data_IF_988227259378
#
_entry.id   IF_988227259378
#
_cell.length_a   1.000
_cell.length_b   1.000
_cell.length_c   1.000
_cell.angle_alpha   90.00
_cell.angle_beta   90.00
_cell.angle_gamma   90.00
#
_symmetry.space_group_name_H-M   'P 1'
#
loop_
_entity.id
_entity.type
_entity.pdbx_description
1 polymer ?
#
# COMPACT_ATOMS: atom_id res chain seq x y z
N UNK A 1 12.08 -11.91 -1.27
CA UNK A 1 11.09 -11.42 -1.89
C UNK A 1 9.82 -12.60 -1.41
N UNK A 2 9.11 -11.62 -0.38
CA UNK A 2 7.81 -12.86 0.46
C UNK A 2 6.48 -12.18 0.00
N UNK A 3 5.43 -13.21 -0.55
CA UNK A 3 4.49 -13.09 -0.80
C UNK A 3 3.56 -12.24 0.02
N UNK A 4 2.70 -11.29 0.45
CA UNK A 4 2.09 -10.39 0.77
C UNK A 4 0.56 -10.12 0.27
N UNK A 5 -0.44 -10.83 0.30
CA UNK A 5 -1.62 -10.94 0.22
C UNK A 5 -2.95 -10.97 1.41
N UNK A 6 -3.87 -10.85 1.44
CA UNK A 6 -5.04 -10.31 2.10
C UNK A 6 -5.32 -11.93 3.01
N UNK A 7 -5.25 -12.91 2.94
CA UNK A 7 -5.53 -14.35 3.50
C UNK A 7 -4.29 -14.49 4.12
N UNK A 8 -2.71 -13.81 3.96
CA UNK A 8 -1.58 -14.01 4.53
C UNK A 8 -1.06 -13.09 5.17
N UNK A 9 -1.79 -11.79 5.67
CA UNK A 9 -1.07 -10.71 5.91
C UNK A 9 -0.83 -10.81 7.38
N UNK A 10 -1.57 -11.21 8.39
CA UNK A 10 -1.55 -11.49 9.73
C UNK A 10 0.00 -12.16 9.97
N UNK A 11 0.05 -13.29 9.56
CA UNK A 11 0.88 -14.31 9.66
C UNK A 11 2.50 -13.66 8.81
N UNK A 12 2.27 -12.75 7.68
CA UNK A 12 3.40 -11.97 7.02
C UNK A 12 3.58 -10.80 8.45
N UNK A 13 3.02 -10.49 8.59
CA UNK A 13 3.04 -9.06 9.92
C UNK A 13 3.83 -9.70 10.95
N UNK A 14 3.64 -10.55 11.56
CA UNK A 14 4.22 -11.23 12.62
C UNK A 14 5.60 -11.66 12.58
N UNK A 15 6.12 -11.95 11.58
CA UNK A 15 7.42 -12.24 10.77
C UNK A 15 8.01 -11.17 10.26
N UNK A 16 7.66 -10.10 10.18
CA UNK A 16 8.25 -8.73 9.33
C UNK A 16 8.48 -7.69 10.19
N UNK A 17 7.20 -7.75 11.06
CA UNK A 17 7.76 -6.83 12.28
C UNK A 17 9.08 -7.00 13.14
N UNK A 18 9.23 -8.47 13.59
CA UNK A 18 10.99 -8.50 14.09
C UNK A 18 12.03 -7.98 13.52
N UNK A 19 12.30 -8.01 11.87
CA UNK A 19 13.18 -7.65 10.73
C UNK A 19 13.02 -6.33 10.74
N UNK A 20 12.04 -5.56 10.91
CA UNK A 20 12.10 -3.93 10.97
C UNK A 20 12.16 -3.37 12.20
N UNK A 21 11.91 -4.18 13.00
CA UNK A 21 12.58 -3.60 14.81
C UNK A 21 14.21 -4.04 14.55
N UNK A 22 14.66 -4.90 14.08
CA UNK A 22 16.01 -4.81 14.17
C UNK A 22 16.94 -3.84 12.36
N UNK A 23 15.68 -2.72 12.54
CA UNK A 23 16.91 -1.70 12.15
C UNK A 23 16.71 -2.23 10.23
N UNK A 24 16.47 -3.04 10.10
CA UNK A 24 16.19 -3.67 8.54
C UNK A 24 15.25 -2.63 7.75
N UNK A 25 15.38 -2.79 6.62
CA UNK A 25 14.20 -1.90 5.65
C UNK A 25 13.57 -3.17 4.88
N UNK A 26 12.81 -3.29 4.49
CA UNK A 26 11.33 -3.62 3.61
C UNK A 26 11.22 -3.10 3.07
N UNK A 27 10.75 -3.31 1.82
CA UNK A 27 9.84 -2.34 0.87
C UNK A 27 8.93 -3.23 0.63
N UNK A 28 7.24 -2.54 0.50
CA UNK A 28 6.30 -3.17 0.42
C UNK A 28 6.16 -2.97 -1.03
N UNK A 29 5.88 -3.69 -2.77
CA UNK A 29 5.33 -3.82 -3.61
C UNK A 29 4.35 -4.25 -4.01
N UNK A 30 3.72 -3.73 -5.09
CA UNK A 30 2.05 -4.52 -5.60
C UNK A 30 2.62 -4.87 -7.26
N UNK A 31 1.78 -5.63 -7.89
CA UNK A 31 2.37 -6.31 -9.27
C UNK A 31 2.09 -4.78 -10.36
N UNK A 32 1.10 -4.10 -9.55
CA UNK A 32 1.01 -2.93 -10.11
C UNK A 32 0.43 -1.73 -9.76
N UNK A 33 1.38 -0.65 -10.11
CA UNK A 33 0.96 0.67 -9.31
C UNK A 33 0.88 1.17 -8.32
N UNK A 34 0.31 2.06 -7.05
CA UNK A 34 0.55 2.49 -5.64
C UNK A 34 -0.02 1.28 -4.89
N UNK A 35 1.00 0.48 -4.42
CA UNK A 35 0.69 -0.63 -2.84
C UNK A 35 -0.32 0.06 -2.03
N UNK A 36 -0.77 -0.92 -1.64
CA UNK A 36 -2.42 -0.57 -1.12
C UNK A 36 -3.65 0.47 -1.71
N UNK A 37 -3.89 0.90 -2.68
CA UNK A 37 -4.89 1.28 -3.17
C UNK A 37 -5.15 -0.08 -4.50
N UNK A 38 -6.41 -0.71 -3.84
CA UNK A 38 -6.97 -1.95 -4.18
C UNK A 38 -6.16 -3.00 -3.98
N UNK A 39 -5.11 -2.74 -3.49
CA UNK A 39 -4.18 -3.74 -3.38
C UNK A 39 -3.99 -4.34 -0.97
N UNK A 40 -3.67 -5.45 -0.95
CA UNK A 40 -3.42 -5.90 0.24
C UNK A 40 -1.89 -4.88 1.01
N UNK A 41 -2.29 -4.63 1.85
CA UNK A 41 -1.14 -3.90 2.56
C UNK A 41 -1.26 -3.09 4.03
N UNK A 42 -2.62 -2.46 4.08
CA UNK A 42 -2.79 -1.45 4.88
C UNK A 42 -2.93 -2.01 6.59
N UNK A 43 -3.02 -3.23 6.82
CA UNK A 43 -2.85 -3.94 8.24
C UNK A 43 -1.21 -3.64 8.01
N UNK A 44 -0.10 -4.05 7.35
CA UNK A 44 1.24 -3.97 7.57
C UNK A 44 1.62 -2.62 8.03
N UNK A 45 0.96 -1.88 7.66
CA UNK A 45 0.98 0.01 7.50
C UNK A 45 0.72 0.33 8.90
N UNK A 46 -0.69 0.34 9.36
CA UNK A 46 -1.04 0.03 10.82
C UNK A 46 0.09 -0.60 11.96
N UNK A 47 1.02 -1.79 11.49
CA UNK A 47 0.95 -2.44 12.31
C UNK A 47 2.45 -1.85 12.83
N UNK A 48 3.38 -1.18 11.45
CA UNK A 48 4.21 0.12 11.87
C UNK A 48 4.20 0.91 12.37
N UNK A 49 2.63 1.96 12.28
CA UNK A 49 2.39 2.71 12.98
C UNK A 49 2.38 2.54 14.79
N UNK A 50 1.69 1.57 14.75
CA UNK A 50 1.09 1.06 16.12
C UNK A 50 2.63 0.08 17.09
N UNK A 51 3.86 0.21 16.36
CA UNK A 51 5.11 0.48 16.78
C UNK A 51 5.74 1.30 16.35
N UNK A 52 5.59 2.49 16.20
CA UNK A 52 6.35 3.60 15.86
C UNK A 52 7.19 3.34 15.07
N UNK A 53 7.14 2.33 14.22
CA UNK A 53 8.16 2.41 12.53
C UNK A 53 7.84 2.94 11.99
N UNK A 54 8.95 3.87 11.68
CA UNK A 54 8.52 4.72 10.08
C UNK A 54 8.24 4.54 8.71
N UNK A 55 7.07 5.03 8.09
CA UNK A 55 6.89 4.49 6.99
C UNK A 55 7.27 5.36 5.92
N UNK A 56 7.70 5.08 4.60
CA UNK A 56 7.70 6.44 3.52
C UNK A 56 7.28 5.95 2.47
N UNK A 57 6.68 7.05 1.64
CA UNK A 57 5.73 6.40 0.86
C UNK A 57 6.62 7.27 -0.63
N UNK A 58 6.93 6.68 -1.42
CA UNK A 58 7.61 6.79 -2.42
C UNK A 58 6.38 7.23 -3.53
N UNK A 59 6.34 8.30 -4.30
CA UNK A 59 5.50 8.82 -5.70
C UNK A 59 5.79 7.91 -6.32
N UNK A 60 4.96 7.07 -7.36
CA UNK A 60 4.54 6.57 -8.29
C UNK A 60 3.29 6.27 -8.99
N UNK A 61 3.15 5.22 -10.11
CA UNK A 61 2.29 4.81 -10.73
C UNK A 61 1.34 4.78 -10.20
N UNK A 62 -0.37 5.50 -10.58
CA UNK A 62 -1.48 5.80 -10.23
C UNK A 62 -2.53 5.37 -11.71
N UNK A 63 -3.44 4.14 -11.41
CA UNK A 63 -4.28 4.39 -12.89
C UNK A 63 -5.12 5.14 -12.48
N UNK A 64 -5.68 5.19 -11.78
CA UNK A 64 -7.00 6.39 -11.39
C UNK A 64 -6.36 7.69 -11.47
N UNK A 65 -5.20 8.00 -11.15
CA UNK A 65 -4.63 9.32 -11.21
C UNK A 65 -4.54 9.93 -12.54
N UNK A 66 -4.04 8.94 -13.84
CA UNK A 66 -3.25 8.32 -14.89
C UNK A 66 -4.91 8.69 -15.59
N UNK A 67 -6.09 8.06 -14.92
CA UNK A 67 -7.23 8.32 -15.97
C UNK A 67 -8.03 9.26 -15.89
N UNK A 68 -7.90 10.34 -14.17
CA UNK A 68 -8.64 11.30 -14.25
C UNK A 68 -7.96 12.09 -14.91
N UNK A 69 -6.16 12.60 -14.75
CA UNK A 69 -6.00 13.37 -15.41
C UNK A 69 -6.36 13.60 -17.41
N UNK A 70 -6.59 12.42 -17.81
CA UNK A 70 -6.60 12.20 -19.20
C UNK A 70 -8.35 12.06 -19.71
N UNK A 71 -9.49 12.25 -18.36
CA UNK A 71 -10.81 11.89 -18.58
C UNK A 71 -12.11 13.13 -19.25
N UNK A 72 -11.15 14.59 -19.01
CA UNK A 72 -11.48 15.56 -19.26
C UNK A 72 -12.89 16.05 -18.65
N UNK A 73 -12.55 15.70 -17.17
CA UNK A 73 -13.76 15.79 -16.18
C UNK A 73 -12.77 17.36 -15.08
N UNK A 74 -13.50 17.61 -14.56
CA UNK A 74 -12.83 18.47 -13.21
C UNK A 74 -12.18 17.28 -12.17
N UNK A 75 -10.49 17.95 -11.87
CA UNK A 75 -9.89 17.06 -11.13
C UNK A 75 -9.46 18.26 -9.91
N UNK A 76 -9.85 19.10 -9.41
CA UNK A 76 -10.19 19.56 -8.36
C UNK A 76 -10.89 18.89 -7.05
N UNK A 77 -11.76 17.93 -7.49
CA UNK A 77 -12.24 17.25 -6.18
C UNK A 77 -12.85 15.94 -7.22
N UNK A 78 -12.32 14.72 -6.57
CA UNK A 78 -12.44 13.30 -6.96
C UNK A 78 -12.92 12.53 -6.20
N UNK A 79 -13.57 11.68 -6.04
CA UNK A 79 -13.73 10.19 -5.20
C UNK A 79 -13.33 8.83 -5.87
N UNK A 80 -12.33 8.28 -5.56
CA UNK A 80 -12.13 6.72 -5.68
C UNK A 80 -12.92 5.73 -4.49
N UNK A 81 -13.54 5.00 -5.49
CA UNK A 81 -14.64 3.76 -4.90
C UNK A 81 -14.26 2.26 -4.39
N UNK A 82 -12.68 2.38 -6.20
CA UNK A 82 -12.38 0.82 -5.75
C UNK A 82 -13.52 -0.12 -6.70
N UNK A 83 -13.62 -0.55 -6.62
CA UNK A 83 -14.27 -1.76 -7.96
C UNK A 83 -16.02 -2.35 -6.87
N UNK A 84 -16.94 -2.71 -8.29
CA UNK A 84 -18.25 -2.37 -8.23
C UNK A 84 -18.22 -3.56 -7.54
N UNK A 85 -19.49 -4.13 -6.70
CA UNK A 85 -20.32 -5.18 -5.59
C UNK A 85 -20.47 -6.26 -7.36
#
# INVERSE_FOLDING_TARGET
MRLFHQYNSKKMIKTVLPILKSNQIISLISDAGTPTISDPGLDLIRACIENSIKVYSIPGPSAVIASLVSSGISTDKFSFLGFAP
#
